data_IF_484863088966
#
_entry.id   IF_484863088966
#
_cell.length_a   1.000
_cell.length_b   1.000
_cell.length_c   1.000
_cell.angle_alpha   90.00
_cell.angle_beta   90.00
_cell.angle_gamma   90.00
#
_symmetry.space_group_name_H-M   'P 1'
#
loop_
_entity.id
_entity.type
_entity.pdbx_description
1 polymer ?
#
# COMPACT_ATOMS: atom_id res chain seq x y z
N UNK A 1 -16.31 16.52 -4.48
CA UNK A 1 -15.64 15.36 -4.18
C UNK A 1 -14.72 15.46 -2.84
N UNK A 2 -15.71 15.44 -2.13
CA UNK A 2 -15.07 16.04 -0.65
C UNK A 2 -14.17 15.33 -0.31
N UNK A 3 -13.10 15.80 0.78
CA UNK A 3 -12.00 15.35 0.95
C UNK A 3 -12.17 14.05 2.44
N UNK A 4 -13.13 14.41 3.01
CA UNK A 4 -13.67 13.62 4.21
C UNK A 4 -14.04 12.52 4.02
N UNK A 5 -14.43 12.05 2.46
CA UNK A 5 -14.82 10.64 2.38
C UNK A 5 -13.16 10.02 1.81
N UNK A 6 -12.30 10.56 1.52
CA UNK A 6 -10.95 9.71 0.63
C UNK A 6 -9.95 9.16 1.89
N UNK A 7 -9.89 9.57 3.16
CA UNK A 7 -9.75 9.72 4.11
C UNK A 7 -10.10 8.31 4.68
N UNK A 8 -11.20 7.96 4.82
CA UNK A 8 -12.13 7.20 5.25
C UNK A 8 -11.71 5.58 4.50
N UNK A 9 -11.88 5.72 2.70
CA UNK A 9 -11.12 4.60 2.17
C UNK A 9 -10.00 4.19 2.14
N UNK A 10 -8.61 5.17 2.61
CA UNK A 10 -7.74 4.60 2.95
C UNK A 10 -7.45 3.61 3.98
N UNK A 11 -8.43 4.10 5.22
CA UNK A 11 -8.08 3.58 6.11
C UNK A 11 -8.27 2.76 6.45
N UNK A 12 -9.42 1.98 5.85
CA UNK A 12 -10.02 0.66 5.21
C UNK A 12 -8.73 -0.26 4.25
N UNK A 13 -8.16 0.26 3.56
CA UNK A 13 -7.18 -0.29 2.54
C UNK A 13 -6.12 -0.43 3.40
N UNK A 14 -6.05 0.47 4.55
CA UNK A 14 -4.22 0.50 5.38
C UNK A 14 -4.92 -0.89 6.05
N UNK A 15 -5.87 -0.85 7.01
CA UNK A 15 -6.42 -2.18 7.96
C UNK A 15 -6.24 -3.34 7.21
N UNK A 16 -6.49 -3.56 6.27
CA UNK A 16 -6.57 -4.69 5.33
C UNK A 16 -5.68 -5.06 4.83
N UNK A 17 -4.44 -4.22 4.67
CA UNK A 17 -3.03 -4.43 4.46
C UNK A 17 -2.59 -4.97 4.95
N UNK A 18 -2.84 -4.14 6.43
CA UNK A 18 -2.12 -4.81 7.96
C UNK A 18 -1.97 -5.97 8.17
N UNK A 19 -3.23 -7.01 7.72
CA UNK A 19 -3.79 -7.66 8.75
C UNK A 19 -3.21 -9.01 7.62
N UNK A 20 -2.77 -8.76 6.42
CA UNK A 20 -2.46 -9.75 5.93
C UNK A 20 -0.90 -9.93 5.32
N UNK A 21 -0.08 -9.42 6.80
CA UNK A 21 1.46 -10.09 6.69
C UNK A 21 1.88 -8.93 5.38
N UNK A 22 1.09 -8.10 4.83
CA UNK A 22 2.00 -6.97 4.00
C UNK A 22 2.75 -6.27 4.08
N UNK A 23 3.00 -5.93 5.69
CA UNK A 23 3.84 -5.43 6.37
C UNK A 23 5.21 -5.94 5.81
N UNK A 24 5.38 -7.01 6.35
CA UNK A 24 6.86 -7.89 6.13
C UNK A 24 6.92 -8.06 4.93
N UNK A 25 5.96 -8.30 3.75
CA UNK A 25 5.98 -8.33 2.57
C UNK A 25 6.65 -7.13 1.78
N UNK A 26 6.34 -5.94 2.09
CA UNK A 26 7.09 -4.67 1.59
C UNK A 26 7.96 -4.55 1.70
N UNK A 27 8.21 -4.32 3.15
CA UNK A 27 9.60 -4.68 4.02
C UNK A 27 10.91 -5.18 3.69
N UNK A 28 10.27 -6.17 3.54
CA UNK A 28 11.40 -7.51 2.01
C UNK A 28 11.57 -6.71 0.86
N UNK A 29 10.72 -6.49 0.55
CA UNK A 29 11.00 -5.73 -0.98
C UNK A 29 11.95 -5.18 -0.81
N UNK A 30 12.15 -3.70 0.46
CA UNK A 30 12.30 -2.63 0.14
C UNK A 30 13.73 -3.32 0.79
N UNK A 31 14.24 -3.81 1.72
CA UNK A 31 15.23 -4.17 2.14
C UNK A 31 16.19 -5.00 0.96
N UNK A 32 15.31 -5.96 0.01
CA UNK A 32 15.95 -6.36 -1.12
C UNK A 32 16.47 -5.26 -1.92
N UNK A 33 15.87 -4.71 -2.27
CA UNK A 33 16.14 -3.56 -3.18
C UNK A 33 17.06 -2.78 -3.13
N UNK A 34 17.21 -2.20 -1.41
CA UNK A 34 17.97 -1.51 -1.01
C UNK A 34 18.93 -1.84 -0.44
N UNK A 35 19.37 -2.88 0.44
CA UNK A 35 20.22 -3.58 1.00
C UNK A 35 19.73 -2.78 2.56
N UNK A 36 18.79 -2.57 3.11
CA UNK A 36 18.65 -1.58 4.17
C UNK A 36 18.16 -2.50 5.22
N UNK A 37 19.16 -3.01 6.25
CA UNK A 37 18.96 -3.76 7.40
C UNK A 37 18.54 -3.28 8.66
N UNK A 38 18.40 -1.64 8.67
CA UNK A 38 17.50 -1.01 9.65
C UNK A 38 16.41 -1.08 9.68
N UNK A 39 15.71 -2.13 10.57
CA UNK A 39 14.03 -2.50 11.18
C UNK A 39 13.41 -0.76 11.06
N UNK A 40 13.94 0.00 12.31
CA UNK A 40 13.43 1.37 12.10
C UNK A 40 13.22 2.18 11.45
N UNK A 41 14.05 2.09 10.15
CA UNK A 41 13.83 2.85 8.78
C UNK A 41 13.02 2.12 8.08
N UNK A 42 13.41 0.90 7.92
CA UNK A 42 11.96 0.15 6.98
C UNK A 42 10.57 0.42 7.60
N UNK A 43 10.79 0.47 9.05
CA UNK A 43 8.88 0.94 9.44
C UNK A 43 8.71 2.36 9.06
N UNK A 44 9.58 3.47 9.08
CA UNK A 44 9.48 4.46 8.44
C UNK A 44 9.48 5.02 7.48
N UNK A 45 10.01 4.24 6.11
CA UNK A 45 9.19 3.81 4.87
C UNK A 45 7.85 3.21 4.72
N UNK A 46 7.71 2.14 5.18
CA UNK A 46 6.57 1.33 5.19
C UNK A 46 5.12 2.50 6.06
N UNK A 47 5.01 2.90 7.10
CA UNK A 47 3.98 4.09 7.70
C UNK A 47 4.21 5.30 6.82
N UNK A 48 5.22 5.85 6.17
CA UNK A 48 5.29 7.33 5.02
C UNK A 48 4.35 6.42 3.68
N UNK A 49 4.89 5.33 3.17
CA UNK A 49 4.18 4.51 2.09
C UNK A 49 2.61 4.51 2.67
N UNK A 50 2.10 4.12 3.52
CA UNK A 50 0.62 3.84 3.77
C UNK A 50 0.46 4.94 4.39
N UNK A 51 0.57 6.36 4.63
CA UNK A 51 -0.27 7.24 5.31
C UNK A 51 0.12 8.14 3.89
N UNK A 52 1.04 7.93 2.90
CA UNK A 52 0.80 9.08 1.55
C UNK A 52 -0.26 8.66 0.43
N UNK A 53 -1.47 9.58 -0.33
CA UNK A 53 -1.77 8.91 -0.84
C UNK A 53 -1.39 7.86 -2.30
N UNK A 54 -0.35 7.89 -2.03
CA UNK A 54 0.30 7.07 -3.41
C UNK A 54 0.13 5.60 -3.65
N UNK A 55 -0.31 4.84 -2.38
CA UNK A 55 -0.90 3.54 -2.41
C UNK A 55 -1.93 3.51 -3.60
N UNK A 56 -3.27 4.85 -2.95
CA UNK A 56 -4.03 4.63 -4.10
C UNK A 56 -3.65 4.72 -5.51
N UNK A 57 -2.71 5.34 -5.65
CA UNK A 57 -2.03 5.47 -7.36
C UNK A 57 -1.50 4.25 -8.23
N UNK A 58 -1.34 3.66 -6.82
CA UNK A 58 -0.98 2.36 -7.21
C UNK A 58 -1.97 1.56 -7.56
N UNK A 59 -2.73 1.12 -6.98
CA UNK A 59 -4.15 0.41 -6.60
C UNK A 59 -5.11 0.80 -7.76
N UNK A 60 -5.33 1.99 -8.11
CA UNK A 60 -6.47 2.73 -8.96
C UNK A 60 -6.12 2.47 -10.38
N UNK A 61 -4.92 2.42 -10.78
CA UNK A 61 -5.06 2.24 -12.34
C UNK A 61 -4.60 0.89 -12.48
N UNK A 62 -3.18 0.15 -12.39
CA UNK A 62 -2.24 -0.87 -12.92
C UNK A 62 -3.50 -1.73 -12.38
N UNK A 63 -3.52 -2.30 -11.11
CA UNK A 63 -4.99 -3.26 -10.42
C UNK A 63 -6.04 -3.26 -10.82
N UNK A 64 -6.30 -2.03 -10.90
CA UNK A 64 -8.23 -2.34 -11.65
C UNK A 64 -7.99 -2.69 -13.01
N UNK A 65 -6.83 -2.60 -14.30
CA UNK A 65 -6.83 -2.99 -14.92
C UNK A 65 -6.61 -4.19 -15.01
N UNK A 66 -6.21 -5.16 -14.34
CA UNK A 66 -5.58 -6.53 -14.32
C UNK A 66 -6.63 -7.17 -13.02
N UNK A 67 -7.69 -6.67 -12.73
CA UNK A 67 -8.64 -6.68 -11.90
C UNK A 67 -10.18 -7.23 -13.02
N UNK A 68 -10.58 -6.24 -13.88
CA UNK A 68 -11.14 -5.61 -14.72
C UNK A 68 -10.58 -7.14 -15.92
N UNK A 69 -9.66 -7.92 -16.20
CA UNK A 69 -9.23 -8.42 -16.96
C UNK A 69 -9.99 -9.79 -16.45
N UNK A 70 -9.48 -10.05 -15.27
CA UNK A 70 -9.84 -11.44 -14.36
C UNK A 70 -11.19 -11.54 -13.90
N UNK A 71 -12.01 -10.43 -13.51
CA UNK A 71 -13.06 -10.33 -13.21
C UNK A 71 -13.97 -9.30 -14.26
N UNK A 72 -13.87 -9.69 -15.68
CA UNK A 72 -15.16 -9.19 -16.36
C UNK A 72 -16.23 -9.51 -15.75
N UNK A 73 -17.03 -8.20 -15.77
CA UNK A 73 -18.60 -7.83 -14.98
C UNK A 73 -19.08 -9.07 -15.86
#
# INVERSE_FOLDING_TARGET
MNQDSIQSYWQTVAKCLASQNYISTVKGLVHHFTAIEDEEILDKIFQDFMNDDRITTVLNTDLQDIINHYLPK
#
